data_IF_301212030603
#
_entry.id   IF_301212030603
#
_cell.length_a   1.000
_cell.length_b   1.000
_cell.length_c   1.000
_cell.angle_alpha   90.00
_cell.angle_beta   90.00
_cell.angle_gamma   90.00
#
_symmetry.space_group_name_H-M   'P 1'
#
loop_
_entity.id
_entity.type
_entity.pdbx_description
1 polymer ?
#
# COMPACT_ATOMS: atom_id res chain seq x y z
N UNK A 1 6.88 -17.41 -7.13
CA UNK A 1 6.49 -16.37 -6.18
C UNK A 1 7.97 -15.30 -5.74
N UNK A 2 8.19 -14.05 -6.00
CA UNK A 2 9.39 -13.39 -6.25
C UNK A 2 8.79 -12.83 -4.39
N UNK A 3 8.59 -13.36 -3.34
CA UNK A 3 8.27 -12.89 -1.95
C UNK A 3 9.14 -12.15 -1.58
N UNK A 4 10.44 -11.89 -1.83
CA UNK A 4 10.91 -10.61 -1.28
C UNK A 4 10.31 -8.84 -1.99
N UNK A 5 9.88 -8.90 -3.43
CA UNK A 5 8.82 -7.65 -4.04
C UNK A 5 7.82 -7.29 -3.13
N UNK A 6 7.15 -8.66 -3.04
CA UNK A 6 5.42 -8.79 -2.37
C UNK A 6 5.75 -8.37 -0.85
N UNK A 7 6.92 -8.55 -0.19
CA UNK A 7 7.11 -7.96 1.49
C UNK A 7 7.56 -6.45 1.60
N UNK A 8 7.94 -6.60 0.52
CA UNK A 8 8.87 -5.01 0.44
C UNK A 8 6.16 -4.26 0.64
N UNK A 9 5.88 -4.06 -0.51
CA UNK A 9 4.98 -4.19 -0.64
C UNK A 9 3.82 -3.84 0.87
N UNK A 10 3.68 -4.90 1.36
CA UNK A 10 3.24 -4.78 3.24
C UNK A 10 4.25 -4.38 4.12
N UNK A 11 5.13 -4.68 4.16
CA UNK A 11 6.42 -3.70 5.18
C UNK A 11 6.33 -1.87 5.08
N UNK A 12 6.00 -1.53 3.73
CA UNK A 12 5.79 -0.03 3.21
C UNK A 12 4.94 0.57 3.91
N UNK A 13 3.46 -0.17 3.99
CA UNK A 13 2.15 0.37 4.44
C UNK A 13 2.25 0.79 6.07
N UNK A 14 2.98 -0.23 7.00
CA UNK A 14 3.73 0.53 8.22
C UNK A 14 4.35 1.81 8.54
N UNK A 15 4.62 1.80 7.49
CA UNK A 15 5.63 3.19 7.56
C UNK A 15 4.64 4.52 8.38
N UNK A 16 3.75 4.44 7.69
CA UNK A 16 2.50 6.07 8.26
C UNK A 16 2.34 5.28 9.44
N UNK A 17 1.80 4.52 9.89
CA UNK A 17 1.22 3.97 11.29
C UNK A 17 2.56 4.78 11.93
N UNK A 18 3.30 3.82 11.63
CA UNK A 18 5.01 3.93 12.57
C UNK A 18 5.71 5.67 12.97
N UNK A 19 5.78 5.89 11.54
CA UNK A 19 6.04 7.22 11.80
C UNK A 19 5.23 8.94 12.38
N UNK A 20 3.56 8.49 11.63
CA UNK A 20 2.45 9.14 12.22
C UNK A 20 2.14 8.93 13.96
N UNK A 21 2.51 7.69 14.09
CA UNK A 21 2.91 7.63 15.76
C UNK A 21 3.34 8.05 16.32
N UNK A 22 4.67 7.73 16.34
CA UNK A 22 5.97 7.85 17.10
C UNK A 22 6.08 9.47 17.06
N UNK A 23 6.38 9.95 15.90
CA UNK A 23 7.00 11.27 16.08
C UNK A 23 5.50 12.74 15.51
N UNK A 24 4.53 12.68 15.51
CA UNK A 24 3.13 13.38 15.32
C UNK A 24 2.48 12.77 16.30
N UNK A 25 1.58 13.87 17.05
CA UNK A 25 0.69 14.02 17.80
C UNK A 25 -0.47 14.29 17.10
N UNK A 26 -0.83 14.20 15.83
CA UNK A 26 -1.51 15.34 15.15
C UNK A 26 -2.55 14.24 14.58
N UNK A 27 -2.13 12.68 14.47
CA UNK A 27 -2.85 12.11 13.52
C UNK A 27 -4.12 10.79 14.54
N UNK A 28 -4.68 11.24 14.32
CA UNK A 28 -6.16 10.41 15.12
C UNK A 28 -5.34 8.66 14.98
N UNK A 29 -5.71 8.17 16.03
CA UNK A 29 -5.31 6.70 16.09
C UNK A 29 -6.28 5.98 14.81
N UNK A 30 -7.50 6.40 14.63
CA UNK A 30 -7.86 5.56 14.12
C UNK A 30 -7.97 5.78 12.96
N UNK A 31 -7.48 7.02 12.57
CA UNK A 31 -7.08 7.72 11.35
C UNK A 31 -5.74 6.38 10.74
N UNK A 32 -4.99 6.33 11.48
CA UNK A 32 -3.84 5.53 11.05
C UNK A 32 -3.51 4.24 10.71
N UNK A 33 -4.76 3.85 11.85
CA UNK A 33 -5.37 2.21 11.18
C UNK A 33 -6.01 2.18 10.21
N UNK A 34 -7.54 2.76 9.81
CA UNK A 34 -7.82 3.07 8.11
C UNK A 34 -7.05 3.31 7.05
N UNK A 35 -5.63 4.60 7.23
CA UNK A 35 -4.46 4.24 5.97
C UNK A 35 -4.18 3.22 6.04
N UNK A 36 -3.47 2.45 7.27
CA UNK A 36 -2.60 1.15 7.36
C UNK A 36 -3.96 0.05 6.33
N UNK A 37 -5.13 -0.16 6.90
CA UNK A 37 -6.10 -1.09 6.30
C UNK A 37 -6.18 -0.66 4.88
N UNK A 38 -6.46 0.30 4.43
CA UNK A 38 -6.65 0.43 2.86
C UNK A 38 -5.48 0.29 2.18
N UNK A 39 -3.88 0.97 2.63
CA UNK A 39 -3.05 0.09 2.04
C UNK A 39 -2.86 -1.08 1.98
N UNK A 40 -2.94 -1.65 2.64
CA UNK A 40 -2.80 -3.13 2.89
C UNK A 40 -3.78 -4.12 2.16
N UNK A 41 -4.96 -3.72 1.86
CA UNK A 41 -6.40 -4.35 1.46
C UNK A 41 -6.23 -4.04 -0.20
N UNK A 42 -5.38 -2.63 -0.48
CA UNK A 42 -5.44 -2.26 -2.08
C UNK A 42 -3.91 -3.24 -2.54
N UNK A 43 -3.16 -2.80 -1.71
CA UNK A 43 -1.85 -3.48 -2.30
C UNK A 43 -1.86 -5.18 -2.24
N UNK A 44 -2.54 -5.75 -1.25
CA UNK A 44 -3.16 -7.25 -1.82
C UNK A 44 -3.84 -7.47 -2.97
N UNK A 45 -4.75 -6.97 -3.16
CA UNK A 45 -5.26 -7.36 -4.25
C UNK A 45 -4.95 -6.81 -5.63
N UNK A 46 -4.40 -5.57 -5.86
CA UNK A 46 -3.42 -5.39 -6.70
C UNK A 46 -1.99 -6.72 -6.73
N UNK A 47 -1.57 -6.92 -6.11
CA UNK A 47 -0.47 -7.68 -6.00
C UNK A 47 -1.15 -9.52 -6.29
N UNK A 48 -2.33 -9.06 -5.95
CA UNK A 48 -2.74 -10.71 -6.43
C UNK A 48 -3.61 -10.88 -7.90
N UNK A 49 -3.57 -9.71 -8.81
CA UNK A 49 -3.95 -9.38 -9.80
C UNK A 49 -3.01 -9.59 -10.95
N UNK A 50 -1.65 -9.43 -10.55
CA UNK A 50 -0.78 -9.35 -11.06
C UNK A 50 0.00 -11.21 -11.67
N UNK A 51 -0.04 -11.31 -13.04
CA UNK A 51 -0.14 -12.66 -13.70
C UNK A 51 1.78 -12.61 -13.89
N UNK A 52 2.35 -13.83 -14.06
CA UNK A 52 3.77 -14.03 -14.67
C UNK A 52 3.25 -15.17 -15.64
N UNK A 53 4.01 -15.49 -16.35
CA UNK A 53 4.11 -16.44 -17.67
C UNK A 53 4.13 -18.19 -16.97
N UNK A 54 5.02 -17.90 -15.83
CA UNK A 54 5.32 -19.22 -14.89
C UNK A 54 4.21 -18.99 -13.19
N UNK A 55 3.33 -18.09 -13.11
CA UNK A 55 2.56 -18.13 -12.04
C UNK A 55 0.98 -17.23 -12.32
N UNK A 56 0.09 -17.85 -12.57
CA UNK A 56 -1.48 -16.92 -12.38
C UNK A 56 -1.37 -15.52 -11.68
N UNK A 57 -1.08 -15.47 -10.18
CA UNK A 57 -0.97 -14.81 -9.16
C UNK A 57 -0.08 -14.23 -8.44
N UNK A 58 0.22 -12.77 -8.04
CA UNK A 58 1.40 -12.56 -7.25
C UNK A 58 2.97 -12.99 -8.52
N UNK A 59 2.67 -12.26 -9.57
CA UNK A 59 3.79 -12.56 -10.77
C UNK A 59 4.81 -11.56 -10.85
N UNK A 60 4.21 -10.34 -10.21
CA UNK A 60 5.26 -9.13 -9.99
C UNK A 60 4.92 -8.01 -8.98
N UNK A 61 5.33 -6.99 -8.83
CA UNK A 61 5.00 -5.63 -7.83
C UNK A 61 5.28 -4.25 -8.21
N UNK A 62 4.80 -4.57 -9.87
CA UNK A 62 3.94 -3.54 -10.42
C UNK A 62 2.61 -3.76 -11.56
N UNK A 63 1.74 -3.21 -11.34
CA UNK A 63 0.40 -2.63 -11.78
C UNK A 63 0.18 -1.58 -12.49
N UNK A 64 -0.80 -1.68 -13.58
CA UNK A 64 -1.36 -0.12 -13.67
C UNK A 64 -1.33 0.93 -12.58
N UNK A 65 -0.96 1.85 -12.34
CA UNK A 65 -1.91 3.03 -11.53
C UNK A 65 -3.20 3.53 -12.12
N UNK A 66 -3.93 3.16 -11.07
CA UNK A 66 -5.46 3.66 -11.65
C UNK A 66 -5.76 5.18 -11.32
N UNK A 67 -6.29 5.56 -12.72
CA UNK A 67 -5.87 7.04 -12.85
C UNK A 67 -4.68 7.92 -13.78
N UNK A 68 -3.65 7.04 -14.02
CA UNK A 68 -2.70 7.46 -14.62
C UNK A 68 -2.45 6.62 -15.74
N UNK A 69 -2.73 4.86 -15.88
CA UNK A 69 -2.57 4.45 -16.94
C UNK A 69 -0.93 3.87 -17.39
N UNK A 70 -0.21 4.61 -16.35
CA UNK A 70 1.44 3.85 -16.59
C UNK A 70 1.45 2.77 -15.51
N UNK A 71 2.35 2.13 -15.52
CA UNK A 71 2.85 1.03 -14.95
C UNK A 71 4.00 1.81 -13.65
N UNK A 72 3.38 1.44 -12.46
CA UNK A 72 3.71 1.54 -11.60
C UNK A 72 4.24 0.43 -10.20
N UNK A 73 4.54 0.78 -9.21
CA UNK A 73 5.16 0.23 -8.00
C UNK A 73 3.86 0.01 -7.11
N UNK A 74 3.31 -1.02 -7.43
CA UNK A 74 2.14 -1.18 -6.48
C UNK A 74 2.17 -0.80 -4.56
N UNK A 75 3.52 -1.11 -4.15
CA UNK A 75 3.52 -0.66 -2.68
C UNK A 75 3.83 1.14 -2.85
N UNK A 76 3.90 1.59 -3.45
CA UNK A 76 4.02 2.97 -4.56
C UNK A 76 2.55 3.56 -4.11
N UNK A 77 1.88 3.30 -4.77
CA UNK A 77 0.67 3.55 -4.85
C UNK A 77 -0.56 3.04 -3.98
N UNK A 78 -0.25 2.11 -2.93
CA UNK A 78 -0.73 1.69 -1.77
C UNK A 78 -0.44 2.80 -0.50
N UNK A 79 0.93 2.87 -0.70
CA UNK A 79 1.52 4.21 0.22
C UNK A 79 0.68 5.50 -0.31
N UNK A 80 0.66 6.40 -1.48
CA UNK A 80 -0.05 7.55 -1.13
C UNK A 80 -1.66 7.35 -0.59
N UNK A 81 -2.37 5.98 -1.22
CA UNK A 81 -3.13 5.40 -0.33
C UNK A 81 -3.68 5.52 1.10
N UNK A 82 -2.97 5.42 1.80
CA UNK A 82 -2.77 5.17 2.73
C UNK A 82 -2.84 6.52 3.68
N UNK A 83 -1.55 7.13 3.00
CA UNK A 83 -1.20 8.75 3.67
C UNK A 83 -2.32 9.42 3.54
N UNK A 84 -3.37 9.17 2.29
CA UNK A 84 -4.56 10.04 1.85
C UNK A 84 -5.57 9.73 2.86
N UNK A 85 -5.95 8.50 2.99
CA UNK A 85 -7.06 7.90 4.23
C UNK A 85 -6.66 8.73 5.32
N UNK A 86 -5.49 8.36 6.11
CA UNK A 86 -4.69 8.78 7.16
C UNK A 86 -4.93 10.73 7.38
N UNK A 87 -5.03 11.13 6.34
CA UNK A 87 -5.09 12.71 6.30
C UNK A 87 -6.33 13.04 5.99
N UNK A 88 -7.08 12.12 5.40
CA UNK A 88 -8.76 12.49 5.24
C UNK A 88 -9.23 12.55 6.40
N UNK A 89 -9.06 11.12 7.45
CA UNK A 89 -9.78 10.34 8.52
C UNK A 89 -9.12 11.35 9.67
N UNK A 90 -8.04 12.46 9.39
CA UNK A 90 -7.77 12.63 10.71
C UNK A 90 -8.29 14.45 10.64
N UNK A 91 -9.49 13.78 11.71
CA UNK A 91 -10.19 15.36 11.97
C UNK A 91 -10.24 15.74 13.37
#
# INVERSE_FOLDING_TARGET
INFQLLGGIWILQTFPALVGGLFTRWFHRWALLGGWAVGMVYGTVAAYGVASPTQKHFGGSSDEIPGIGEIGYIGLTAFVLNVLVTVVLTV
#
